data_IF_949426970298
#
_entry.id   IF_949426970298
#
_cell.length_a   1.000
_cell.length_b   1.000
_cell.length_c   1.000
_cell.angle_alpha   90.00
_cell.angle_beta   90.00
_cell.angle_gamma   90.00
#
_symmetry.space_group_name_H-M   'P 1'
#
loop_
_entity.id
_entity.type
_entity.pdbx_description
1 polymer ?
#
# COMPACT_ATOMS: atom_id res chain seq x y z
N UNK A 1 -11.23 -14.79 16.76
CA UNK A 1 -10.13 -14.03 16.64
C UNK A 1 -9.37 -13.20 15.01
N UNK A 2 -9.39 -12.49 14.78
CA UNK A 2 -8.47 -12.23 12.89
C UNK A 2 -7.37 -12.62 12.65
N UNK A 3 -5.99 -12.51 14.36
CA UNK A 3 -5.07 -13.21 14.36
C UNK A 3 -4.69 -14.60 14.58
N UNK A 4 -4.69 -15.24 13.73
CA UNK A 4 -4.55 -17.11 14.09
C UNK A 4 -3.11 -16.85 15.35
N UNK A 5 -3.91 -17.57 16.27
CA UNK A 5 -3.32 -18.11 17.45
C UNK A 5 -1.58 -18.66 17.09
N UNK A 6 -1.49 -19.17 16.38
CA UNK A 6 -0.14 -19.79 16.32
C UNK A 6 0.41 -18.50 15.50
N UNK A 7 0.25 -17.35 15.13
CA UNK A 7 0.96 -15.99 14.56
C UNK A 7 1.18 -15.28 15.90
N UNK A 8 0.20 -15.03 16.51
CA UNK A 8 0.30 -14.22 17.94
C UNK A 8 1.53 -14.86 18.68
N UNK A 9 1.72 -15.72 18.92
CA UNK A 9 2.67 -16.95 19.72
C UNK A 9 3.99 -16.48 18.90
N UNK A 10 4.00 -16.60 18.01
CA UNK A 10 5.63 -16.39 17.08
C UNK A 10 5.48 -15.10 17.04
N UNK A 11 4.99 -13.77 17.14
CA UNK A 11 5.00 -12.67 17.30
C UNK A 11 5.96 -11.92 18.54
N UNK A 12 4.68 -12.60 19.45
CA UNK A 12 5.29 -12.27 20.86
C UNK A 12 6.77 -13.46 21.34
N UNK A 13 6.64 -14.43 20.64
CA UNK A 13 8.18 -15.09 21.10
C UNK A 13 9.36 -14.68 20.39
N UNK A 14 8.99 -13.83 19.05
CA UNK A 14 9.96 -13.09 18.63
C UNK A 14 10.10 -11.76 19.51
N UNK A 15 9.32 -10.80 19.87
CA UNK A 15 9.36 -9.68 20.61
C UNK A 15 9.70 -10.16 21.72
N UNK A 16 9.77 -11.18 22.53
CA UNK A 16 10.21 -11.23 23.81
C UNK A 16 11.87 -11.68 23.81
N UNK A 17 11.94 -12.99 22.46
CA UNK A 17 13.58 -12.80 22.13
C UNK A 17 14.37 -11.65 22.06
N UNK A 18 14.07 -10.80 21.09
CA UNK A 18 14.70 -9.52 20.48
C UNK A 18 14.66 -8.58 22.05
N UNK A 19 13.95 -8.63 22.60
CA UNK A 19 13.76 -7.73 24.15
C UNK A 19 14.72 -8.04 25.34
N UNK A 20 14.97 -9.30 25.19
CA UNK A 20 16.16 -10.11 26.27
C UNK A 20 17.05 -10.48 25.25
N UNK A 21 17.96 -10.13 24.41
CA UNK A 21 19.06 -9.49 23.67
C UNK A 21 19.40 -8.53 23.65
N UNK A 22 18.70 -7.22 24.11
CA UNK A 22 18.72 -6.10 24.37
C UNK A 22 18.49 -5.30 22.72
N UNK A 23 18.43 -5.88 21.45
CA UNK A 23 17.84 -5.10 20.47
C UNK A 23 16.55 -4.30 20.68
N UNK A 24 17.08 -3.31 20.23
CA UNK A 24 16.06 -1.80 20.24
C UNK A 24 15.54 -1.76 19.10
N UNK A 25 15.93 -2.00 18.21
CA UNK A 25 15.25 -2.18 17.04
C UNK A 25 15.79 -3.65 16.18
N UNK A 26 14.40 -4.41 15.55
CA UNK A 26 14.01 -5.37 15.75
C UNK A 26 12.81 -5.51 14.32
N UNK A 27 12.81 -6.33 13.30
CA UNK A 27 11.57 -6.41 12.65
C UNK A 27 10.54 -7.54 13.05
N UNK A 28 9.38 -6.54 12.37
CA UNK A 28 8.13 -7.50 12.75
C UNK A 28 7.47 -8.30 11.97
N UNK A 29 7.73 -7.30 10.38
CA UNK A 29 7.24 -8.09 9.48
C UNK A 29 8.54 -7.72 8.08
N UNK A 30 9.04 -8.63 7.28
CA UNK A 30 9.63 -8.37 6.32
C UNK A 30 8.52 -7.89 5.18
N UNK A 31 8.55 -6.54 4.56
CA UNK A 31 8.11 -6.15 3.00
C UNK A 31 8.61 -6.51 2.09
N UNK A 32 8.69 -7.98 1.35
CA UNK A 32 9.27 -8.06 0.44
C UNK A 32 9.10 -7.68 -1.19
N UNK A 33 9.61 -6.94 -2.14
CA UNK A 33 8.68 -6.59 -3.10
C UNK A 33 9.63 -7.41 -4.37
N UNK A 34 9.65 -8.22 -4.79
CA UNK A 34 10.12 -9.25 -5.80
C UNK A 34 10.03 -8.59 -7.54
N UNK A 35 9.04 -7.79 -7.59
CA UNK A 35 9.04 -7.31 -8.58
C UNK A 35 8.26 -5.99 -8.00
N UNK A 36 8.58 -4.98 -9.17
CA UNK A 36 7.66 -3.81 -9.47
C UNK A 36 6.26 -3.78 -10.48
N UNK A 37 6.59 -4.80 -11.70
CA UNK A 37 5.10 -4.71 -12.67
C UNK A 37 4.15 -5.11 -12.55
N UNK A 38 2.97 -3.87 -12.42
CA UNK A 38 1.59 -4.15 -12.22
C UNK A 38 0.80 -4.67 -13.62
N UNK A 39 -0.70 -5.13 -12.88
CA UNK A 39 -1.50 -5.26 -14.73
C UNK A 39 -2.53 -4.21 -14.06
N UNK A 40 -2.36 -3.10 -13.06
CA UNK A 40 -3.45 -2.28 -12.81
C UNK A 40 -2.06 -0.61 -12.97
N UNK A 41 -2.91 0.15 -13.00
CA UNK A 41 -2.24 1.82 -13.09
C UNK A 41 -3.00 2.77 -11.38
N UNK A 42 -3.26 2.00 -10.20
CA UNK A 42 -3.92 2.82 -9.60
C UNK A 42 -3.27 3.99 -9.13
N UNK A 43 -4.33 5.16 -8.63
CA UNK A 43 -4.32 6.59 -8.97
C UNK A 43 -3.03 6.83 -7.17
N UNK A 44 -3.18 5.99 -6.49
CA UNK A 44 -2.32 6.15 -5.38
C UNK A 44 -1.07 5.42 -5.29
N UNK A 45 -0.77 4.52 -6.61
CA UNK A 45 0.44 3.67 -6.12
C UNK A 45 1.86 4.56 -6.67
N UNK A 46 2.88 4.51 -6.12
CA UNK A 46 3.96 4.92 -6.62
C UNK A 46 5.04 4.36 -6.93
N UNK A 47 4.79 2.49 -6.84
CA UNK A 47 5.29 1.69 -7.09
C UNK A 47 5.97 1.28 -8.39
N UNK A 48 4.75 1.85 -9.67
CA UNK A 48 5.02 1.11 -10.90
C UNK A 48 5.70 1.97 -12.06
N UNK A 49 6.47 3.00 -11.14
CA UNK A 49 6.88 4.31 -11.82
C UNK A 49 8.25 4.26 -11.75
N UNK A 50 8.52 3.23 -12.72
CA UNK A 50 9.60 2.99 -13.27
C UNK A 50 10.33 2.65 -14.59
N UNK A 51 11.25 2.71 -14.74
CA UNK A 51 11.52 2.51 -16.45
C UNK A 51 11.18 0.94 -16.69
N UNK A 52 10.96 1.16 -18.17
CA UNK A 52 10.69 -0.17 -18.01
C UNK A 52 11.22 -1.50 -18.24
N UNK A 53 12.79 -1.63 -18.09
CA UNK A 53 13.99 -2.33 -17.65
C UNK A 53 13.67 -2.80 -16.39
N UNK A 54 13.06 -1.72 -14.90
CA UNK A 54 13.29 -2.21 -14.03
C UNK A 54 11.83 -2.95 -13.71
N UNK A 55 10.73 -2.49 -14.28
CA UNK A 55 9.34 -3.34 -14.33
C UNK A 55 9.11 -4.49 -14.98
N UNK A 56 10.25 -4.84 -15.97
CA UNK A 56 10.76 -5.83 -16.86
C UNK A 56 10.85 -7.40 -15.91
N UNK A 57 12.21 -6.64 -14.20
CA UNK A 57 13.36 -7.04 -14.07
C UNK A 57 12.29 -7.68 -12.43
N UNK A 58 13.28 -8.87 -11.98
CA UNK A 58 12.23 -9.50 -11.03
C UNK A 58 13.16 -10.19 -9.70
N UNK A 59 13.30 -10.19 -8.31
CA UNK A 59 14.12 -11.60 -7.84
C UNK A 59 14.11 -12.95 -7.87
N UNK A 60 15.16 -13.34 -8.20
CA UNK A 60 15.21 -14.63 -7.73
C UNK A 60 14.82 -15.38 -6.53
N UNK A 61 13.95 -16.49 -6.41
CA UNK A 61 13.51 -17.24 -5.27
C UNK A 61 14.94 -17.15 -4.14
N UNK A 62 15.99 -17.65 -4.82
CA UNK A 62 17.26 -17.28 -3.63
C UNK A 62 17.24 -16.08 -3.11
N UNK A 63 17.74 -15.01 -3.60
CA UNK A 63 17.22 -13.24 -3.50
C UNK A 63 16.22 -13.39 -2.82
N UNK A 64 15.01 -13.69 -2.61
CA UNK A 64 14.18 -13.29 -1.57
C UNK A 64 14.42 -14.37 -0.26
N UNK A 65 14.87 -15.96 -0.58
CA UNK A 65 15.12 -16.06 0.15
C UNK A 65 16.12 -15.83 1.43
N UNK A 66 17.16 -15.44 0.82
CA UNK A 66 18.00 -14.50 1.74
C UNK A 66 17.93 -13.22 2.18
N UNK A 67 16.83 -12.69 1.74
CA UNK A 67 15.88 -11.76 2.66
C UNK A 67 14.95 -12.07 3.68
N UNK A 68 14.52 -12.98 3.17
CA UNK A 68 13.53 -13.66 4.82
C UNK A 68 14.53 -14.09 5.93
N UNK A 69 15.73 -15.04 5.34
CA UNK A 69 16.41 -15.46 6.62
C UNK A 69 17.34 -14.21 7.48
N UNK A 70 17.63 -13.52 6.58
CA UNK A 70 18.34 -12.00 7.02
C UNK A 70 17.44 -11.43 7.70
N UNK A 71 16.87 -11.19 7.49
CA UNK A 71 16.06 -10.17 8.71
C UNK A 71 15.37 -10.49 9.78
N UNK A 72 14.87 -12.23 9.08
CA UNK A 72 14.45 -12.86 10.45
C UNK A 72 13.39 -12.38 11.19
N UNK A 73 12.58 -11.88 10.89
CA UNK A 73 10.91 -10.92 11.03
C UNK A 73 10.23 -12.49 11.13
N UNK A 74 9.38 -13.10 12.03
CA UNK A 74 8.62 -13.97 12.14
C UNK A 74 7.52 -13.77 11.15
N UNK A 75 6.98 -12.58 10.43
CA UNK A 75 5.87 -12.23 9.13
C UNK A 75 6.59 -11.88 8.29
N UNK A 76 6.01 -12.41 6.95
CA UNK A 76 6.51 -11.92 5.40
C UNK A 76 4.99 -11.35 4.84
N UNK A 77 5.19 -10.21 4.15
CA UNK A 77 4.29 -9.48 3.50
C UNK A 77 5.19 -9.53 2.39
N UNK A 78 4.08 -10.02 0.75
CA UNK A 78 4.88 -9.89 -0.86
C UNK A 78 3.88 -8.33 -1.42
N UNK A 79 4.08 -7.33 -0.97
CA UNK A 79 2.91 -6.23 -1.87
C UNK A 79 3.37 -5.95 -3.31
N UNK A 80 4.90 -6.34 -3.61
CA UNK A 80 4.94 -5.50 -4.78
C UNK A 80 5.14 -5.67 -6.47
N UNK A 81 4.63 -4.80 -7.12
CA UNK A 81 3.84 -5.35 -8.04
C UNK A 81 2.60 -5.47 -8.38
N UNK A 82 2.35 -6.27 -8.83
CA UNK A 82 1.35 -7.88 -8.61
C UNK A 82 2.20 -9.30 -8.66
N UNK A 83 2.30 -9.10 -7.08
CA UNK A 83 2.93 -10.50 -7.03
C UNK A 83 2.47 -11.75 -8.00
N UNK A 84 1.67 -12.16 -8.15
CA UNK A 84 0.94 -13.02 -8.98
C UNK A 84 1.33 -13.15 -11.00
N UNK A 85 1.97 -11.97 -10.79
CA UNK A 85 2.85 -11.84 -12.08
C UNK A 85 4.28 -12.26 -12.06
N UNK A 86 5.14 -12.62 -11.01
CA UNK A 86 6.30 -13.14 -10.74
C UNK A 86 6.03 -14.86 -11.47
N UNK A 87 7.08 -15.09 -12.51
CA UNK A 87 7.30 -16.01 -13.03
C UNK A 87 7.59 -17.38 -12.09
N UNK A 88 7.76 -17.04 -10.70
CA UNK A 88 8.74 -18.18 -10.00
C UNK A 88 7.61 -17.90 -8.35
N UNK A 89 6.32 -17.39 -8.33
CA UNK A 89 5.89 -16.94 -7.52
C UNK A 89 5.69 -18.29 -6.63
N UNK A 90 5.03 -19.12 -6.82
CA UNK A 90 4.99 -20.47 -6.28
C UNK A 90 5.96 -20.75 -5.43
N UNK A 91 6.95 -21.29 -6.05
CA UNK A 91 8.12 -21.41 -5.47
C UNK A 91 8.67 -20.03 -4.40
N UNK A 92 8.86 -19.11 -4.30
CA UNK A 92 8.58 -18.31 -3.38
C UNK A 92 7.89 -18.39 -2.41
N UNK A 93 6.70 -18.37 -2.63
CA UNK A 93 5.60 -19.09 -1.71
C UNK A 93 6.13 -19.93 -0.69
N UNK A 94 6.39 -21.07 -1.55
CA UNK A 94 6.45 -22.46 -1.02
C UNK A 94 7.55 -22.42 -0.02
N UNK A 95 8.91 -21.52 -0.35
CA UNK A 95 9.94 -21.93 0.17
C UNK A 95 9.94 -20.79 1.36
N UNK A 96 8.71 -19.77 1.61
CA UNK A 96 8.51 -19.00 2.91
C UNK A 96 7.69 -19.66 4.18
N UNK A 97 6.67 -20.10 3.12
CA UNK A 97 5.98 -21.09 4.60
C UNK A 97 6.91 -22.36 4.76
N UNK A 98 7.57 -22.98 3.93
CA UNK A 98 8.74 -24.07 4.43
C UNK A 98 9.17 -23.54 5.84
N UNK A 99 9.56 -22.19 5.81
CA UNK A 99 10.28 -21.68 6.84
C UNK A 99 9.48 -20.98 8.19
N UNK A 100 8.36 -21.40 7.96
CA UNK A 100 7.31 -21.46 8.91
C UNK A 100 7.33 -20.06 9.41
N UNK A 101 7.46 -19.52 7.93
CA UNK A 101 6.73 -17.76 8.47
C UNK A 101 5.32 -17.58 7.62
N UNK A 102 4.80 -16.65 8.62
CA UNK A 102 3.44 -16.42 8.05
C UNK A 102 3.26 -15.18 7.25
N UNK A 103 3.18 -15.93 6.01
CA UNK A 103 3.16 -15.12 4.67
C UNK A 103 1.70 -14.66 4.22
N UNK A 104 2.00 -13.14 4.46
CA UNK A 104 0.65 -12.52 3.38
C UNK A 104 0.99 -12.35 2.48
N UNK A 105 0.17 -12.88 1.15
CA UNK A 105 0.60 -12.83 -0.27
C UNK A 105 -0.49 -11.94 -0.56
N UNK A 106 0.01 -10.58 -0.83
CA UNK A 106 -0.58 -9.41 -1.31
C UNK A 106 -1.19 -9.79 -2.96
N UNK A 107 -2.46 -9.11 -3.14
CA UNK A 107 -2.60 -9.32 -4.60
C UNK A 107 -3.88 -8.21 -5.20
N UNK A 108 -3.93 -7.63 -6.59
CA UNK A 108 -5.48 -7.00 -6.47
C UNK A 108 -6.49 -7.76 -7.18
N UNK A 109 -6.25 -9.45 -7.04
CA UNK A 109 -7.19 -10.35 -7.01
C UNK A 109 -7.28 -10.52 -8.72
N UNK A 110 -6.84 -9.61 -9.41
CA UNK A 110 -7.25 -9.93 -10.92
C UNK A 110 -6.83 -11.30 -11.13
N UNK A 111 -5.52 -11.95 -11.15
CA UNK A 111 -5.16 -13.07 -10.84
C UNK A 111 -5.08 -14.47 -10.34
N UNK A 112 -6.32 -13.74 -8.88
CA UNK A 112 -5.74 -14.89 -7.79
C UNK A 112 -6.26 -15.90 -8.21
N UNK A 113 -7.84 -15.49 -8.82
CA UNK A 113 -8.56 -17.40 -9.41
C UNK A 113 -7.66 -17.47 -10.06
N UNK A 114 -6.93 -18.01 -11.04
CA UNK A 114 -6.87 -18.11 -12.11
C UNK A 114 -5.68 -19.16 -11.21
N UNK A 115 -4.38 -18.54 -10.19
CA UNK A 115 -3.58 -18.89 -9.79
C UNK A 115 -3.64 -20.38 -8.46
N UNK A 116 -4.70 -20.12 -8.19
CA UNK A 116 -5.08 -20.62 -6.98
C UNK A 116 -4.78 -22.13 -6.70
N UNK A 117 -4.96 -22.58 -8.38
CA UNK A 117 -4.73 -24.40 -7.87
C UNK A 117 -3.18 -24.53 -8.33
N UNK A 118 -2.16 -23.52 -7.79
CA UNK A 118 -0.76 -23.31 -8.17
C UNK A 118 -0.05 -23.48 -6.39
N UNK A 119 -0.87 -23.26 -5.56
CA UNK A 119 -0.67 -22.79 -4.20
C UNK A 119 -1.48 -23.61 -3.06
N UNK A 120 -0.57 -24.53 -1.83
CA UNK A 120 -1.40 -25.45 -1.09
C UNK A 120 -1.92 -24.51 0.15
N UNK A 121 -3.08 -24.89 0.35
CA UNK A 121 -3.43 -24.46 1.71
C UNK A 121 -2.96 -24.73 2.96
N UNK A 122 -2.30 -23.47 3.52
CA UNK A 122 -1.33 -23.76 5.01
C UNK A 122 -1.74 -22.51 5.57
N UNK A 123 -1.74 -23.46 7.18
CA UNK A 123 -2.06 -22.00 8.12
C UNK A 123 -0.49 -20.68 8.17
N UNK A 124 0.07 -21.25 7.51
CA UNK A 124 1.01 -19.92 6.91
C UNK A 124 0.76 -19.22 5.84
N UNK A 125 0.34 -19.55 4.77
CA UNK A 125 -0.10 -18.39 3.93
C UNK A 125 -1.49 -17.96 3.95
N UNK A 126 -1.63 -16.53 4.05
CA UNK A 126 -2.93 -15.68 3.64
C UNK A 126 -2.97 -14.84 2.45
N UNK A 127 -3.89 -15.18 1.45
CA UNK A 127 -4.20 -14.29 0.65
C UNK A 127 -4.45 -12.98 1.29
N UNK A 128 -3.88 -11.49 0.76
CA UNK A 128 -4.25 -9.57 1.52
C UNK A 128 -4.71 -9.27 -0.07
N UNK A 129 -6.07 -9.62 -0.23
CA UNK A 129 -6.89 -8.88 -1.51
C UNK A 129 -6.91 -7.69 -0.86
N UNK A 130 -6.24 -6.60 -1.78
CA UNK A 130 -6.50 -5.23 -1.86
C UNK A 130 -8.40 -5.04 -2.47
N UNK A 131 -8.94 -4.43 -0.85
CA UNK A 131 -10.30 -3.96 -1.76
C UNK A 131 -10.60 -2.60 -0.97
N UNK A 132 -10.86 -1.22 -1.60
CA UNK A 132 -9.89 -0.29 -0.71
C UNK A 132 -11.52 0.73 -0.86
N UNK A 133 -12.75 -0.08 -0.97
CA UNK A 133 -13.92 0.49 -0.49
C UNK A 133 -14.96 -0.28 -0.94
N UNK A 134 -16.40 0.81 -0.91
CA UNK A 134 -17.42 0.28 -1.82
C UNK A 134 -17.23 -0.02 -3.31
N UNK A 135 -17.76 -0.53 -3.93
CA UNK A 135 -17.92 -0.87 -5.12
C UNK A 135 -16.71 0.45 -6.43
N UNK A 136 -17.89 1.25 -6.37
CA UNK A 136 -17.46 2.73 -7.28
C UNK A 136 -16.14 3.44 -6.84
N UNK A 137 -16.02 3.21 -5.40
CA UNK A 137 -14.64 3.85 -4.72
C UNK A 137 -13.57 2.99 -5.04
N UNK A 138 -13.83 1.60 -4.73
CA UNK A 138 -12.32 0.20 -5.10
C UNK A 138 -12.05 0.59 -6.48
N UNK A 139 -13.14 0.57 -7.62
CA UNK A 139 -13.19 0.71 -9.04
C UNK A 139 -12.67 1.97 -9.35
N UNK A 140 -12.58 3.07 -8.53
CA UNK A 140 -12.07 4.76 -8.74
C UNK A 140 -10.63 4.74 -8.32
N UNK A 141 -10.11 4.17 -7.13
CA UNK A 141 -9.36 4.40 -6.59
C UNK A 141 -8.15 3.31 -7.50
N UNK A 142 -8.21 1.99 -8.20
CA UNK A 142 -7.69 1.25 -9.59
C UNK A 142 -7.88 1.57 -10.48
N UNK A 143 -8.56 2.62 -10.79
CA UNK A 143 -8.78 3.24 -12.26
C UNK A 143 -9.14 2.15 -13.08
N UNK A 144 -9.81 1.65 -12.47
CA UNK A 144 -10.75 0.36 -13.72
C UNK A 144 -11.77 -0.29 -13.08
N UNK A 145 -12.93 -0.04 -14.09
CA UNK A 145 -14.30 -0.57 -13.62
C UNK A 145 -14.65 -1.84 -13.44
N UNK A 146 -15.14 -2.63 -12.61
CA UNK A 146 -15.54 -3.52 -12.69
C UNK A 146 -14.43 -4.79 -11.75
N UNK A 147 -13.13 -4.14 -11.04
CA UNK A 147 -12.47 -4.81 -10.28
C UNK A 147 -12.55 -5.61 -8.90
N UNK A 148 -14.17 -4.33 -8.62
CA UNK A 148 -14.40 -4.84 -7.15
C UNK A 148 -14.87 -6.09 -7.38
N UNK A 149 -16.09 -6.50 -8.44
CA UNK A 149 -16.45 -8.06 -8.77
C UNK A 149 -15.18 -8.94 -8.91
N UNK A 150 -14.54 -8.43 -9.92
CA UNK A 150 -13.31 -9.35 -9.75
C UNK A 150 -13.25 -10.28 -8.41
N UNK A 151 -12.09 -9.11 -7.67
CA UNK A 151 -11.99 -9.15 -6.47
C UNK A 151 -12.81 -10.20 -5.21
N UNK A 152 -13.99 -9.57 -5.47
CA UNK A 152 -15.15 -10.58 -4.63
C UNK A 152 -15.23 -11.79 -5.35
N UNK A 153 -15.39 -11.53 -6.27
CA UNK A 153 -15.36 -13.54 -6.39
C UNK A 153 -14.17 -14.40 -6.42
N UNK A 154 -12.83 -13.82 -6.59
CA UNK A 154 -11.53 -14.68 -6.00
C UNK A 154 -11.27 -14.15 -4.41
N UNK A 155 -12.15 -13.52 -3.77
CA UNK A 155 -12.04 -14.18 -2.13
C UNK A 155 -12.73 -15.46 -2.10
N UNK A 156 -14.28 -15.12 -2.66
CA UNK A 156 -15.17 -16.63 -2.27
C UNK A 156 -14.43 -17.71 -3.33
N UNK A 157 -13.62 -17.44 -3.95
CA UNK A 157 -12.92 -18.59 -4.90
C UNK A 157 -12.05 -19.29 -3.96
N UNK A 158 -10.75 -18.00 -3.40
CA UNK A 158 -9.84 -18.61 -2.11
C UNK A 158 -10.37 -19.42 -1.24
N UNK A 159 -11.42 -18.49 -0.39
CA UNK A 159 -11.86 -19.31 0.56
C UNK A 159 -12.77 -20.89 0.13
N UNK A 160 -12.98 -20.96 -0.74
CA UNK A 160 -13.98 -22.33 -1.58
C UNK A 160 -12.78 -23.51 -1.62
N UNK A 161 -11.35 -23.04 -1.82
CA UNK A 161 -10.00 -23.64 -1.91
C UNK A 161 -9.13 -23.61 -0.93
N UNK A 162 -9.92 -23.42 0.55
CA UNK A 162 -9.68 -23.43 1.46
C UNK A 162 -8.05 -22.95 2.05
N UNK A 163 -7.75 -21.41 1.85
CA UNK A 163 -7.24 -20.57 2.30
C UNK A 163 -7.62 -19.53 3.23
N UNK A 164 -6.24 -19.11 3.71
CA UNK A 164 -6.72 -18.10 4.51
C UNK A 164 -6.87 -16.89 3.49
N UNK A 165 -7.66 -16.02 3.71
CA UNK A 165 -8.31 -14.71 3.15
C UNK A 165 -8.06 -13.49 3.97
N UNK A 166 -7.74 -12.35 3.72
CA UNK A 166 -7.86 -11.22 4.55
C UNK A 166 -7.90 -9.95 3.17
N UNK A 167 -8.30 -9.32 3.82
CA UNK A 167 -8.50 -7.64 2.98
C UNK A 167 -7.73 -6.83 3.49
N UNK A 168 -6.81 -5.50 2.52
CA UNK A 168 -6.73 -4.49 3.04
C UNK A 168 -7.39 -3.30 1.96
N UNK A 169 -7.33 -2.34 2.97
CA UNK A 169 -8.67 -1.43 2.20
C UNK A 169 -7.58 -0.12 2.95
N UNK A 170 -7.60 0.37 1.62
CA UNK A 170 -6.29 2.12 1.43
C UNK A 170 -7.86 3.44 2.22
N UNK A 171 -7.71 3.80 2.95
CA UNK A 171 -8.89 4.84 3.21
C UNK A 171 -8.27 6.58 2.75
N UNK A 172 -9.07 7.47 1.96
CA UNK A 172 -8.91 8.18 1.11
C UNK A 172 -9.57 9.15 1.69
N UNK A 173 -9.50 10.74 1.40
CA UNK A 173 -10.15 11.80 1.94
C UNK A 173 -11.39 12.09 2.09
N UNK A 174 -12.39 11.47 0.52
CA UNK A 174 -13.07 11.66 0.71
C UNK A 174 -14.35 10.45 1.08
N UNK A 175 -13.87 9.62 1.22
CA UNK A 175 -14.34 7.96 2.66
C UNK A 175 -15.16 8.70 3.46
N UNK A 176 -16.79 8.14 2.92
CA UNK A 176 -17.79 8.24 3.64
C UNK A 176 -18.28 7.71 5.16
N UNK A 177 -17.93 7.96 5.94
CA UNK A 177 -17.91 6.92 7.44
C UNK A 177 -18.87 6.08 7.02
N UNK A 178 -20.24 6.29 6.65
CA UNK A 178 -22.26 5.27 6.90
C UNK A 178 -21.63 3.86 5.52
N UNK A 179 -21.27 4.42 4.24
CA UNK A 179 -20.78 3.72 3.31
C UNK A 179 -20.05 2.90 3.35
N UNK A 180 -18.70 2.94 4.26
CA UNK A 180 -17.44 2.33 4.71
C UNK A 180 -17.84 1.02 5.70
N UNK A 181 -19.09 1.77 6.66
CA UNK A 181 -19.65 1.03 7.79
C UNK A 181 -20.32 -0.26 7.16
N UNK A 182 -21.05 0.02 5.80
CA UNK A 182 -21.66 -0.86 5.11
C UNK A 182 -20.82 -1.99 4.26
N UNK A 183 -19.74 -1.35 3.77
CA UNK A 183 -18.89 -2.30 3.44
C UNK A 183 -18.02 -3.26 4.22
N UNK A 184 -18.07 -2.87 5.64
CA UNK A 184 -17.17 -3.51 6.26
C UNK A 184 -18.09 -5.04 6.62
N UNK A 185 -19.57 -4.35 6.79
CA UNK A 185 -20.57 -5.91 6.77
C UNK A 185 -20.30 -6.65 5.58
N UNK A 186 -20.58 -6.09 4.59
CA UNK A 186 -20.19 -6.51 3.85
C UNK A 186 -19.22 -7.85 3.24
N UNK A 187 -17.68 -7.18 4.16
CA UNK A 187 -16.72 -7.97 3.70
C UNK A 187 -16.79 -9.00 4.86
N UNK A 188 -17.30 -8.88 5.70
CA UNK A 188 -17.16 -9.99 6.90
C UNK A 188 -18.10 -10.83 6.57
N UNK A 189 -19.14 -10.53 5.34
CA UNK A 189 -20.02 -11.92 4.86
C UNK A 189 -19.52 -12.42 3.74
N UNK A 190 -18.38 -12.04 3.11
CA UNK A 190 -17.74 -12.64 2.64
C UNK A 190 -16.89 -13.95 3.35
N UNK A 191 -16.78 -13.89 4.21
CA UNK A 191 -16.27 -14.97 5.08
C UNK A 191 -14.51 -14.53 5.18
N UNK A 192 -14.21 -13.72 5.09
CA UNK A 192 -12.63 -13.46 5.61
C UNK A 192 -12.21 -13.24 6.82
N UNK A 193 -11.10 -13.77 6.97
CA UNK A 193 -10.61 -13.91 8.51
C UNK A 193 -10.58 -12.46 8.92
N UNK A 194 -10.25 -11.28 8.39
CA UNK A 194 -9.99 -10.06 9.30
C UNK A 194 -9.77 -9.31 7.66
N UNK A 195 -9.88 -8.01 7.86
CA UNK A 195 -10.09 -6.84 6.96
C UNK A 195 -8.87 -5.74 7.93
N UNK A 196 -7.57 -5.33 6.60
CA UNK A 196 -6.90 -4.01 7.57
C UNK A 196 -7.45 -2.81 6.78
N UNK A 197 -7.41 -2.05 7.85
CA UNK A 197 -7.27 -0.97 7.25
C UNK A 197 -6.72 0.15 7.31
N UNK A 198 -6.24 0.87 6.24
CA UNK A 198 -5.18 2.28 6.45
C UNK A 198 -5.13 3.69 5.85
N UNK A 199 -5.29 4.68 6.85
CA UNK A 199 -4.93 5.92 5.75
C UNK A 199 -4.40 5.70 4.24
N UNK A 200 -4.71 6.05 3.21
CA UNK A 200 -3.90 6.67 2.44
C UNK A 200 -2.61 7.44 2.45
N UNK A 201 -1.45 7.47 1.74
CA UNK A 201 -0.16 8.03 2.10
C UNK A 201 0.35 8.74 0.78
N UNK A 202 0.58 9.66 0.75
CA UNK A 202 0.92 10.33 -0.31
C UNK A 202 2.42 9.85 -0.57
N UNK A 203 2.52 8.92 -1.44
CA UNK A 203 3.79 8.84 -2.05
C UNK A 203 4.46 9.67 -3.46
N UNK A 204 5.80 10.56 -3.20
CA UNK A 204 6.54 11.58 -3.50
C UNK A 204 5.95 11.45 -5.54
N UNK A 205 5.98 10.07 -5.35
CA UNK A 205 5.92 9.54 -7.32
C UNK A 205 4.17 9.53 -7.43
N UNK A 206 3.86 9.27 -6.62
CA UNK A 206 2.36 9.15 -6.98
C UNK A 206 1.79 10.15 -7.96
N UNK A 207 0.39 9.77 -8.86
CA UNK A 207 0.08 10.28 -9.74
C UNK A 207 -1.22 11.80 -9.31
N UNK A 208 -1.72 11.16 -8.31
CA UNK A 208 -2.76 11.93 -7.68
C UNK A 208 -2.23 12.64 -6.20
N UNK A 209 -2.03 14.04 -6.02
CA UNK A 209 -1.37 14.29 -5.14
C UNK A 209 -2.39 15.38 -4.13
N UNK A 210 -3.62 14.93 -4.30
CA UNK A 210 -4.43 15.98 -3.77
C UNK A 210 -5.64 15.63 -2.92
N UNK A 211 -5.61 14.45 -2.88
CA UNK A 211 -6.52 13.31 -1.82
C UNK A 211 -5.71 12.94 -0.51
N UNK A 212 -4.81 13.64 -0.63
CA UNK A 212 -4.01 13.35 1.22
C UNK A 212 -4.73 13.69 2.63
N UNK A 213 -5.03 12.83 3.50
CA UNK A 213 -5.39 13.31 4.67
C UNK A 213 -4.57 13.61 5.87
N UNK A 214 -4.35 15.13 6.20
CA UNK A 214 -3.49 15.57 7.02
C UNK A 214 -4.56 14.80 8.48
N UNK A 215 -3.67 14.60 9.56
CA UNK A 215 -3.38 13.68 10.64
C UNK A 215 -4.64 14.04 11.16
N UNK A 216 -4.85 14.84 11.60
CA UNK A 216 -6.40 15.12 12.10
C UNK A 216 -7.67 14.62 11.55
N UNK A 217 -7.33 14.75 10.09
CA UNK A 217 -8.89 14.45 9.23
C UNK A 217 -8.69 13.04 9.18
N UNK A 218 -7.74 12.05 9.46
CA UNK A 218 -7.63 10.60 8.76
C UNK A 218 -8.48 10.62 10.69
N UNK A 219 -7.83 11.03 11.65
CA UNK A 219 -8.29 10.51 12.79
C UNK A 219 -10.08 11.02 13.14
N UNK A 220 -10.13 12.18 12.52
CA UNK A 220 -11.92 12.07 12.34
C UNK A 220 -12.89 11.53 11.95
N UNK A 221 -11.71 10.68 10.76
CA UNK A 221 -12.67 9.82 9.52
C UNK A 221 -12.67 8.33 10.47
N UNK A 222 -12.05 7.82 10.96
CA UNK A 222 -11.77 6.79 11.22
C UNK A 222 -12.14 6.34 12.97
N UNK A 223 -12.08 8.02 13.60
CA UNK A 223 -13.50 7.61 14.75
C UNK A 223 -14.71 7.78 14.64
N UNK A 224 -15.04 8.37 13.12
CA UNK A 224 -16.90 7.83 12.95
C UNK A 224 -17.01 6.45 12.39
N UNK A 225 -15.93 6.05 11.73
CA UNK A 225 -16.16 4.74 11.12
C UNK A 225 -16.13 3.55 12.12
N UNK A 226 -15.17 3.99 12.99
CA UNK A 226 -15.14 2.61 13.98
C UNK A 226 -15.92 3.09 15.56
N UNK A 227 -16.60 4.31 15.51
CA UNK A 227 -17.50 4.61 16.64
C UNK A 227 -18.43 3.48 16.98
N UNK A 228 -18.77 2.91 18.06
CA UNK A 228 -19.80 1.68 18.21
C UNK A 228 -19.37 0.53 17.71
N UNK A 229 -17.90 0.23 16.75
CA UNK A 229 -17.78 -0.51 15.59
C UNK A 229 -18.28 -2.29 16.41
N UNK A 230 -19.40 -2.74 15.59
CA UNK A 230 -19.92 -3.97 16.46
C UNK A 230 -18.65 -5.06 15.99
N UNK A 231 -18.59 -6.04 17.43
CA UNK A 231 -17.87 -7.35 17.65
C UNK A 231 -17.86 -8.01 16.46
N UNK A 232 -18.54 -8.34 15.25
CA UNK A 232 -18.52 -9.22 14.40
C UNK A 232 -17.92 -8.82 13.67
N UNK A 233 -16.97 -6.97 13.06
CA UNK A 233 -15.99 -6.62 12.20
C UNK A 233 -14.72 -7.32 13.15
N UNK A 234 -14.13 -7.72 12.07
CA UNK A 234 -12.79 -8.36 12.68
C UNK A 234 -11.45 -7.78 11.86
N UNK A 235 -10.51 -7.04 12.78
CA UNK A 235 -9.46 -6.26 11.65
C UNK A 235 -7.98 -7.12 12.50
N UNK A 236 -7.48 -7.44 11.38
CA UNK A 236 -6.53 -8.06 11.60
C UNK A 236 -4.93 -6.93 11.95
N UNK A 237 -5.49 -6.46 13.20
CA UNK A 237 -4.83 -5.15 13.41
C UNK A 237 -4.44 -5.08 14.60
N UNK A 238 -3.83 -4.54 15.51
CA UNK A 238 -3.77 -4.42 17.14
C UNK A 238 -4.53 -3.67 17.03
N UNK A 239 -5.67 -3.77 18.68
CA UNK A 239 -6.54 -3.10 19.26
C UNK A 239 -5.86 -1.90 19.09
N UNK A 240 -4.42 -1.79 19.96
CA UNK A 240 -4.26 -0.27 20.26
C UNK A 240 -3.55 0.45 18.73
N UNK A 241 -3.49 -0.22 17.67
CA UNK A 241 -3.15 0.61 16.42
C UNK A 241 -4.59 1.20 15.71
N UNK A 242 -5.91 0.59 16.07
CA UNK A 242 -7.40 0.84 16.01
C UNK A 242 -7.51 2.10 16.40
N UNK A 243 -6.76 2.43 17.46
CA UNK A 243 -7.44 2.83 19.04
C UNK A 243 -6.14 4.43 18.43
N UNK A 244 -5.39 3.80 18.09
CA UNK A 244 -4.35 5.42 17.37
C UNK A 244 -5.15 5.98 16.22
N UNK A 245 -5.80 5.29 15.13
CA UNK A 245 -6.14 5.29 14.32
C UNK A 245 -7.74 6.55 14.55
N UNK A 246 -7.77 5.73 15.31
CA UNK A 246 -9.24 7.34 15.97
C UNK A 246 -8.69 8.15 16.90
N UNK A 247 -7.44 8.64 17.11
CA UNK A 247 -6.92 9.95 18.08
C UNK A 247 -6.46 9.00 19.37
N UNK A 248 -7.20 8.17 19.46
CA UNK A 248 -7.33 7.76 20.53
C UNK A 248 -6.01 7.62 21.62
N UNK A 249 -5.27 6.95 20.60
CA UNK A 249 -3.30 7.02 21.58
C UNK A 249 -2.74 7.94 21.02
N UNK A 250 -1.76 7.89 20.89
CA UNK A 250 -0.55 8.55 20.88
C UNK A 250 0.48 7.43 20.57
N UNK A 251 1.27 7.22 19.12
CA UNK A 251 2.11 6.59 19.03
C UNK A 251 3.43 7.16 17.95
N UNK A 252 4.61 6.73 18.21
CA UNK A 252 5.70 7.23 17.34
C UNK A 252 6.08 6.60 16.56
N UNK A 253 6.64 6.60 15.05
CA UNK A 253 6.55 5.66 14.19
C UNK A 253 7.89 4.75 14.23
N UNK A 254 7.85 3.43 14.22
CA UNK A 254 8.98 2.47 14.01
C UNK A 254 9.04 2.24 12.77
N UNK A 255 9.70 2.28 11.40
CA UNK A 255 9.86 2.33 10.33
C UNK A 255 10.87 1.07 9.97
N UNK A 256 11.58 0.37 11.26
CA UNK A 256 12.64 -0.40 10.83
C UNK A 256 11.53 -2.14 11.50
N UNK A 257 10.42 -1.61 12.06
CA UNK A 257 9.60 -2.94 12.47
C UNK A 257 8.85 -3.06 11.24
N UNK A 258 9.24 -2.55 10.11
CA UNK A 258 8.63 -3.14 8.40
C UNK A 258 9.90 -3.02 7.62
N UNK A 259 10.46 -3.58 7.61
CA UNK A 259 11.99 -3.34 6.60
C UNK A 259 11.58 -3.85 4.99
N UNK A 260 12.02 -3.17 3.99
CA UNK A 260 11.88 -3.17 2.62
C UNK A 260 12.86 -4.05 2.16
N UNK A 261 12.71 -5.41 1.26
CA UNK A 261 13.98 -5.54 0.59
C UNK A 261 13.00 -5.89 -0.95
N UNK A 262 13.57 -5.20 -1.79
CA UNK A 262 13.27 -4.77 -3.23
C UNK A 262 14.50 -4.89 -4.27
N UNK A 263 14.37 -4.75 -5.73
CA UNK A 263 15.35 -5.08 -6.57
C UNK A 263 16.19 -4.42 -6.41
N UNK A 264 16.24 -3.34 -5.77
CA UNK A 264 17.54 -2.72 -5.46
C UNK A 264 18.22 -3.09 -4.24
N UNK A 265 17.39 -3.93 -3.11
CA UNK A 265 18.17 -4.11 -2.17
C UNK A 265 17.19 -3.33 -1.06
N UNK A 266 18.01 -3.19 0.80
CA UNK A 266 16.73 -3.16 1.85
C UNK A 266 16.96 -1.39 1.11
N UNK A 267 15.67 -1.49 1.24
CA UNK A 267 15.50 0.39 1.31
C UNK A 267 15.04 1.21 2.26
N UNK A 268 15.74 2.31 2.76
CA UNK A 268 15.45 3.32 3.77
C UNK A 268 15.08 4.65 3.27
N UNK A 269 14.19 5.28 4.17
CA UNK A 269 14.42 4.51 5.53
C UNK A 269 13.35 3.64 5.90
N UNK A 270 12.37 3.64 5.21
CA UNK A 270 11.28 2.89 5.25
C UNK A 270 10.61 2.57 4.04
N UNK A 271 9.52 1.74 3.64
CA UNK A 271 8.76 1.41 2.44
C UNK A 271 8.40 2.33 1.54
N UNK A 272 7.62 3.32 2.22
CA UNK A 272 7.35 4.98 1.42
C UNK A 272 8.20 5.79 1.00
N UNK A 273 9.12 5.91 2.01
CA UNK A 273 10.02 7.07 1.42
C UNK A 273 11.10 6.89 0.44
N UNK A 274 11.77 5.87 0.05
CA UNK A 274 12.65 5.44 -0.95
C UNK A 274 13.40 6.64 -1.02
N UNK A 275 14.52 6.60 0.07
CA UNK A 275 15.86 7.80 0.28
C UNK A 275 17.00 7.10 -0.24
N UNK A 276 17.61 5.63 -0.21
CA UNK A 276 18.01 5.16 -0.82
C UNK A 276 17.57 3.31 -0.13
N UNK A 277 18.73 2.67 -0.54
CA UNK A 277 19.07 1.31 -0.69
C UNK A 277 20.53 0.29 -0.21
N UNK A 278 20.45 -0.26 0.69
CA UNK A 278 22.08 -1.36 1.02
C UNK A 278 22.10 -2.42 0.80
N UNK A 279 22.85 -3.09 0.84
CA UNK A 279 23.34 -4.38 0.78
C UNK A 279 22.78 -5.51 1.68
N UNK A 280 22.52 -5.19 3.05
CA UNK A 280 22.40 -6.10 4.23
C UNK A 280 21.53 -5.15 4.81
N UNK A 281 20.59 -6.24 5.93
CA UNK A 281 19.77 -5.72 6.74
C UNK A 281 20.73 -5.28 8.38
N UNK A 282 22.05 -5.74 8.47
CA UNK A 282 22.46 -5.50 9.50
C UNK A 282 22.53 -3.74 8.81
N UNK A 283 23.45 -3.38 7.63
CA UNK A 283 23.51 -1.90 7.20
C UNK A 283 22.70 -1.00 7.37
N UNK A 284 21.00 -1.71 7.09
CA UNK A 284 19.93 -0.47 7.00
C UNK A 284 20.02 -0.57 8.54
N UNK A 285 19.39 -1.36 9.17
CA UNK A 285 19.56 -1.06 11.26
C UNK A 285 20.56 -0.46 11.72
N UNK A 286 21.40 -0.57 11.43
CA UNK A 286 22.92 0.43 11.63
C UNK A 286 23.45 1.53 11.19
N UNK A 287 23.18 1.32 10.07
CA UNK A 287 23.24 2.67 9.26
C UNK A 287 22.55 3.94 9.02
N UNK A 288 21.25 3.60 9.17
CA UNK A 288 20.15 4.52 9.05
C UNK A 288 20.21 5.35 10.00
N UNK A 289 19.58 6.59 9.73
CA UNK A 289 19.82 8.03 10.67
C UNK A 289 17.74 7.89 10.93
N UNK A 290 17.78 6.64 12.25
CA UNK A 290 16.67 6.47 12.87
C UNK A 290 15.76 7.70 13.15
N UNK A 291 16.24 8.58 14.36
CA UNK A 291 16.18 9.64 14.85
C UNK A 291 15.77 10.69 13.76
N UNK A 292 15.98 10.94 12.59
CA UNK A 292 15.45 12.02 11.56
C UNK A 292 14.29 11.76 11.06
N UNK A 293 13.59 10.44 11.57
CA UNK A 293 12.36 10.08 10.62
C UNK A 293 11.21 9.71 11.51
N UNK A 294 9.99 9.68 11.39
CA UNK A 294 8.88 9.65 12.79
C UNK A 294 8.21 11.13 13.15
N UNK A 295 7.06 11.56 13.40
CA UNK A 295 6.79 12.66 14.39
C UNK A 295 7.36 13.46 14.93
N UNK A 296 7.90 13.20 16.04
CA UNK A 296 8.61 13.45 16.91
C UNK A 296 9.95 13.96 16.23
N UNK A 297 10.67 13.74 15.01
CA UNK A 297 11.89 14.34 13.92
C UNK A 297 11.50 15.73 13.64
N UNK A 298 10.34 15.77 13.40
CA UNK A 298 9.91 17.01 12.88
C UNK A 298 10.24 16.85 11.51
N UNK A 299 10.38 15.64 11.11
CA UNK A 299 10.18 15.82 9.63
C UNK A 299 8.90 15.85 8.37
N UNK A 300 9.36 17.04 7.76
CA UNK A 300 7.69 17.12 6.98
C UNK A 300 6.90 15.79 6.25
N UNK A 301 7.50 14.86 5.74
CA UNK A 301 7.02 14.02 5.23
C UNK A 301 6.49 12.89 6.28
N UNK A 302 6.73 13.02 7.31
CA UNK A 302 6.50 11.69 8.39
C UNK A 302 4.95 12.68 9.53
N UNK A 303 4.66 13.94 9.30
CA UNK A 303 4.14 14.65 10.05
C UNK A 303 2.76 14.11 10.57
N UNK A 304 2.36 14.00 9.50
CA UNK A 304 0.93 12.96 8.66
C UNK A 304 0.78 11.96 8.61
N UNK A 305 1.96 11.52 8.41
CA UNK A 305 1.89 9.88 8.30
C UNK A 305 0.98 8.71 9.84
N UNK A 306 0.42 8.23 9.65
CA UNK A 306 -0.43 7.12 10.02
C UNK A 306 -0.33 5.56 9.70
N UNK A 307 0.10 5.47 8.66
CA UNK A 307 0.24 3.74 7.89
C UNK A 307 0.86 2.78 8.97
N UNK A 308 0.20 1.60 8.52
CA UNK A 308 0.10 0.52 9.48
C UNK A 308 1.30 -0.05 9.67
N UNK A 309 2.28 0.17 8.19
CA UNK A 309 3.84 -0.26 8.18
C UNK A 309 4.60 -0.17 9.24
N UNK A 310 4.72 1.41 10.00
CA UNK A 310 5.21 2.07 11.08
C UNK A 310 4.83 1.98 12.06
N UNK A 311 3.33 2.07 12.03
CA UNK A 311 2.31 2.09 13.45
C UNK A 311 2.04 1.06 14.15
N UNK A 312 1.72 0.33 13.06
CA UNK A 312 1.60 -1.70 13.77
C UNK A 312 3.11 -1.38 14.56
N UNK A 313 3.91 -1.58 14.29
CA UNK A 313 5.59 -1.94 15.09
C UNK A 313 4.84 -1.41 16.14
N UNK A 314 4.85 0.02 15.76
CA UNK A 314 4.90 1.10 17.60
C UNK A 314 3.91 0.42 18.42
N UNK A 315 2.38 -0.01 17.75
CA UNK A 315 1.41 -0.34 18.86
C UNK A 315 2.09 -1.74 19.49
N UNK A 316 2.58 -2.38 18.65
CA UNK A 316 3.22 -3.98 19.25
C UNK A 316 4.20 -3.15 20.21
N UNK A 317 5.26 -2.38 19.98
CA UNK A 317 5.88 -2.19 20.91
C UNK A 317 5.33 -1.23 22.38
N UNK A 318 4.04 -0.37 21.91
CA UNK A 318 3.19 0.05 23.09
C UNK A 318 3.00 -0.89 23.94
N UNK A 319 2.64 -2.23 23.42
CA UNK A 319 1.74 -3.31 23.65
C UNK A 319 2.96 -3.93 25.12
N UNK A 320 4.06 -4.36 24.57
CA UNK A 320 4.84 -4.98 25.44
C UNK A 320 5.89 -4.51 26.08
N UNK A 321 6.19 -3.12 26.01
CA UNK A 321 6.92 -1.52 26.06
C UNK A 321 7.23 -1.86 27.70
N UNK A 322 5.98 -2.13 28.42
CA UNK A 322 5.58 -1.77 29.92
C UNK A 322 4.55 -2.98 30.06
N UNK A 323 4.44 -3.09 31.84
CA UNK A 323 3.42 -3.74 32.27
C UNK A 323 2.36 -2.70 31.99
N UNK A 324 2.15 -1.78 32.75
CA UNK A 324 0.98 -0.50 32.21
C UNK A 324 0.83 -0.79 30.53
N UNK A 325 1.50 -0.82 29.79
CA UNK A 325 1.12 -0.82 28.22
C UNK A 325 0.33 -2.27 28.05
N UNK A 326 0.87 -3.50 28.59
CA UNK A 326 0.10 -4.86 28.24
C UNK A 326 -1.05 -4.39 29.29
N UNK A 327 -1.08 -4.44 30.58
CA UNK A 327 -2.76 -3.66 31.25
C UNK A 327 -3.21 -2.96 30.43
N UNK A 328 -3.06 -2.24 29.51
CA UNK A 328 -3.77 -0.83 29.46
C UNK A 328 -4.50 -1.87 28.06
N UNK A 329 -3.29 -2.81 26.87
CA UNK A 329 -4.18 -3.13 26.10
C UNK A 329 -5.25 -4.57 26.13
N UNK A 330 -4.71 -5.05 27.11
CA UNK A 330 -5.46 -6.51 28.01
C UNK A 330 -7.17 -5.29 28.08
N UNK A 331 -7.34 -4.39 28.77
CA UNK A 331 -8.46 -3.88 29.50
C UNK A 331 -9.32 -3.45 28.21
N UNK A 332 -8.31 -2.75 26.75
CA UNK A 332 -8.85 -2.24 25.63
C UNK A 332 -9.53 -3.68 24.89
N UNK A 333 -8.54 -4.62 25.00
CA UNK A 333 -9.85 -6.15 24.07
C UNK A 333 -10.44 -6.76 25.25
N UNK A 334 -10.92 -6.74 26.72
CA UNK A 334 -11.76 -7.22 27.24
C UNK A 334 -13.37 -6.14 27.32
N UNK A 335 -12.59 -5.00 27.57
CA UNK A 335 -13.55 -4.49 28.09
C UNK A 335 -14.10 -2.84 26.86
N UNK A 336 -13.21 -2.54 25.65
CA UNK A 336 -13.36 -2.26 25.00
C UNK A 336 -12.74 -0.74 25.16
N UNK A 337 -12.89 0.12 24.40
CA UNK A 337 -12.13 1.57 24.62
C UNK A 337 -13.63 2.28 25.39
N UNK A 338 -13.13 3.28 26.23
CA UNK A 338 -14.30 3.86 26.20
C UNK A 338 -14.39 5.07 25.64
N UNK A 339 -15.73 5.47 25.95
CA UNK A 339 -16.56 6.65 24.89
C UNK A 339 -15.53 7.59 24.65
N UNK A 340 -14.91 8.29 23.59
CA UNK A 340 -14.98 9.70 23.50
C UNK A 340 -15.48 10.14 22.48
N UNK A 341 -16.27 11.97 23.19
CA UNK A 341 -16.36 12.40 22.11
C UNK A 341 -15.97 12.76 20.67
N UNK A 342 -17.11 12.45 19.40
CA UNK A 342 -16.09 12.49 18.33
C UNK A 342 -15.56 13.89 17.53
N UNK A 343 -14.28 13.84 16.90
CA UNK A 343 -13.62 14.75 17.01
C UNK A 343 -14.50 15.18 15.36
N UNK A 344 -14.11 17.00 15.74
CA UNK A 344 -14.79 17.91 14.81
C UNK A 344 -14.31 17.40 12.94
N UNK A 345 -15.43 17.75 12.39
CA UNK A 345 -15.22 17.23 11.20
C UNK A 345 -14.18 18.50 10.40
N UNK A 346 -13.08 17.88 9.83
CA UNK A 346 -12.34 18.64 9.60
C UNK A 346 -13.49 19.68 8.19
N UNK A 347 -12.79 21.27 8.17
CA UNK A 347 -13.70 21.82 7.44
C UNK A 347 -13.17 20.95 5.37
N UNK A 348 -14.25 20.86 4.99
CA UNK A 348 -14.09 20.68 3.32
C UNK A 348 -12.75 21.31 2.74
N UNK A 349 -11.78 20.47 2.49
CA UNK A 349 -10.95 21.42 1.89
C UNK A 349 -11.75 21.82 0.24
N UNK A 350 -11.66 23.11 0.05
CA UNK A 350 -12.23 23.52 -1.29
C UNK A 350 -12.11 22.22 -2.18
N UNK A 351 -13.05 21.66 -2.90
CA UNK A 351 -12.84 20.97 -4.16
C UNK A 351 -12.54 22.40 -5.30
N UNK A 352 -11.08 21.73 -5.61
CA UNK A 352 -10.67 22.22 -6.62
C UNK A 352 -11.95 21.57 -7.88
N UNK A 353 -12.58 22.58 -8.50
CA UNK A 353 -13.33 21.97 -9.41
C UNK A 353 -11.87 21.60 -10.65
N UNK A 354 -11.98 20.06 -11.00
CA UNK A 354 -10.83 19.76 -11.69
C UNK A 354 -11.31 20.11 -13.15
N UNK A 355 -10.25 20.90 -14.08
CA UNK A 355 -11.20 20.81 -15.65
C UNK A 355 -10.90 19.81 -16.23
N UNK A 356 -11.85 19.88 -17.02
CA UNK A 356 -11.52 18.42 -17.98
C UNK A 356 -11.02 18.84 -19.26
N UNK A 357 -9.73 18.08 -19.89
CA UNK A 357 -9.45 18.45 -20.93
C UNK A 357 -10.53 18.19 -22.11
N UNK A 358 -10.29 18.46 -23.72
CA UNK A 358 -10.93 18.39 -24.84
C UNK A 358 -11.18 17.15 -25.02
N UNK A 359 -10.26 16.31 -24.45
CA UNK A 359 -10.60 14.92 -25.08
C UNK A 359 -10.79 13.66 -24.27
N UNK A 360 -11.66 14.35 -22.71
CA UNK A 360 -12.41 14.02 -22.08
C UNK A 360 -11.89 13.19 -21.08
N UNK A 361 -10.63 13.80 -20.68
CA UNK A 361 -9.41 12.97 -19.73
C UNK A 361 -9.78 14.39 -18.49
N UNK A 362 -9.35 14.50 -17.30
CA UNK A 362 -9.39 15.34 -16.52
C UNK A 362 -8.03 15.92 -16.96
N UNK A 363 -7.79 17.42 -16.24
CA UNK A 363 -7.02 18.39 -17.04
C UNK A 363 -5.99 18.22 -15.64
N UNK A 364 -4.79 17.78 -15.35
CA UNK A 364 -3.76 18.16 -13.96
C UNK A 364 -3.98 19.58 -13.66
N UNK A 365 -3.94 20.55 -12.57
CA UNK A 365 -3.38 21.53 -12.07
C UNK A 365 -2.17 21.98 -12.52
N UNK A 366 -1.85 22.89 -13.08
CA UNK A 366 -0.01 23.47 -13.44
C UNK A 366 -0.54 24.74 -12.22
N UNK A 367 0.15 24.69 -11.48
CA UNK A 367 0.76 25.81 -10.43
C UNK A 367 1.63 26.19 -10.30
N UNK A 368 1.89 27.35 -10.92
CA UNK A 368 3.32 28.26 -10.80
C UNK A 368 3.37 28.41 -9.21
N UNK A 369 4.85 28.06 -8.86
CA UNK A 369 5.73 28.09 -7.52
C UNK A 369 6.18 29.60 -7.38
N UNK A 370 5.28 30.52 -6.61
CA UNK A 370 6.20 31.88 -5.77
C UNK A 370 5.40 33.21 -5.74
N UNK A 371 5.31 33.83 -5.00
CA UNK A 371 4.49 35.12 -4.83
C UNK A 371 5.18 36.13 -6.10
N UNK A 372 4.08 37.26 -6.03
CA UNK A 372 4.24 37.84 -7.48
C UNK A 372 5.72 38.54 -7.11
N UNK A 373 6.85 38.28 -8.03
CA UNK A 373 8.45 39.05 -8.02
C UNK A 373 8.36 39.20 -9.27
N UNK A 374 8.48 40.56 -9.77
CA UNK A 374 9.36 41.00 -11.09
C UNK A 374 9.35 39.89 -12.51
N UNK A 375 9.21 40.41 -13.79
CA UNK A 375 9.25 39.41 -14.69
C UNK A 375 11.15 39.78 -15.33
N UNK A 376 11.64 38.52 -15.51
CA UNK A 376 12.87 38.46 -16.22
C UNK A 376 12.96 38.98 -17.49
N UNK A 377 13.82 39.90 -17.97
CA UNK A 377 13.84 40.08 -19.30
C UNK A 377 14.15 39.47 -20.61
N UNK A 378 13.21 40.09 -21.47
CA UNK A 378 12.85 39.50 -23.22
C UNK A 378 14.63 39.23 -23.73
N UNK A 379 15.05 37.99 -24.21
CA UNK A 379 15.51 38.07 -25.30
C UNK A 379 15.13 37.21 -26.60
N UNK A 380 15.10 37.11 -27.64
CA UNK A 380 14.27 37.28 -28.45
C UNK A 380 13.42 35.94 -29.54
N UNK A 381 12.34 36.35 -29.80
CA UNK A 381 11.74 35.52 -30.92
C UNK A 381 12.21 35.83 -32.18
N UNK A 382 12.75 34.55 -32.92
CA UNK A 382 12.70 34.53 -34.37
C UNK A 382 10.99 34.05 -34.78
N UNK A 383 10.78 35.05 -35.23
CA UNK A 383 9.40 35.06 -36.27
C UNK A 383 9.91 34.65 -37.32
N UNK A 384 9.65 33.46 -38.46
CA UNK A 384 9.28 33.51 -39.71
C UNK A 384 7.67 33.06 -40.09
N UNK A 385 6.66 33.59 -40.38
CA UNK A 385 5.71 33.49 -41.06
C UNK A 385 5.47 34.36 -42.47
N UNK A 386 5.30 33.71 -43.91
CA UNK A 386 3.95 33.55 -44.05
C UNK A 386 3.95 32.56 -45.60
N UNK A 387 3.33 31.65 -45.93
CA UNK A 387 2.85 32.26 -46.97
C UNK A 387 1.30 30.75 -47.21
N UNK A 388 0.52 31.48 -46.92
CA UNK A 388 -0.93 30.48 -48.13
C UNK A 388 -1.16 30.56 -49.24
N UNK A 389 -1.12 29.58 -50.26
CA UNK A 389 -2.42 29.40 -50.87
C UNK A 389 -1.73 29.95 -52.72
N UNK A 390 -1.72 28.29 -53.07
CA UNK A 390 -2.10 28.23 -54.49
C UNK A 390 -2.50 27.09 -55.04
N UNK A 391 -3.58 26.61 -55.19
CA UNK A 391 -4.41 26.27 -56.86
C UNK A 391 -3.78 25.42 -57.21
N UNK A 392 -5.14 24.50 -57.53
CA UNK A 392 -5.99 23.51 -58.56
C UNK A 392 -4.88 22.92 -59.92
N UNK A 393 -5.59 21.91 -60.12
CA UNK A 393 -5.44 21.22 -61.63
C UNK A 393 -4.12 20.27 -61.48
N UNK A 394 -3.97 19.18 -62.57
CA UNK A 394 -4.95 17.88 -62.81
C UNK A 394 -4.09 16.95 -63.66
N UNK A 395 -4.54 15.86 -63.85
CA UNK A 395 -4.20 14.82 -65.06
C UNK A 395 -2.65 13.83 -64.94
N UNK A 396 -2.59 12.68 -65.34
CA UNK A 396 -3.22 11.93 -65.54
C UNK A 396 -2.13 10.56 -66.32
N UNK A 397 -2.56 9.30 -66.19
CA UNK A 397 -1.79 8.19 -66.84
C UNK A 397 -0.46 7.88 -66.70
N UNK A 398 -0.49 6.62 -66.24
CA UNK A 398 -0.03 5.28 -66.76
C UNK A 398 1.86 5.40 -66.88
N UNK A 399 2.18 4.16 -66.08
CA UNK A 399 2.75 2.64 -67.53
C UNK A 399 3.06 1.64 -65.64
N UNK A 400 2.30 0.33 -66.17
CA UNK A 400 2.31 -0.94 -65.64
C UNK A 400 3.32 -1.92 -65.88
N UNK A 401 3.82 -3.36 -65.64
CA UNK A 401 4.35 -3.94 -64.32
C UNK A 401 5.05 -4.73 -64.90
N UNK A 402 6.10 -5.04 -63.95
CA UNK A 402 6.58 -6.73 -64.21
C UNK A 402 7.18 -7.47 -62.85
N UNK A 403 6.37 -8.67 -62.84
CA UNK A 403 6.64 -9.67 -61.80
C UNK A 403 7.13 -11.07 -62.08
N UNK A 404 8.25 -11.49 -60.68
CA UNK A 404 8.47 -12.84 -60.90
C UNK A 404 9.09 -12.90 -59.65
N UNK A 405 8.89 -13.91 -58.37
CA UNK A 405 8.46 -15.24 -58.58
C UNK A 405 9.38 -16.24 -58.96
N UNK A 406 10.00 -17.13 -58.21
CA UNK A 406 9.05 -18.22 -57.41
C UNK A 406 9.93 -18.68 -56.94
N UNK A 407 10.52 -19.92 -55.41
CA UNK A 407 9.08 -19.91 -55.19
C UNK A 407 9.32 -21.11 -53.99
#
# INVERSE_FOLDING_TARGET
MSVPVGQMIAVVRHVLRERLRGNQRYPLVLMLEPLFRCNLACGGCGKIQQPTEILRSHLTPEQCFHAVDECGAPMVSIPGGEPLLHPQIEQIVAGIVARKKYLYLCTNALKLEEMLPHFTPSPYLAFSVHLDGPREEHDHAVCRDGVYDIAVSAIRAARRAGFRVTTNSTLFTDADPERYRKFFDEVMTLGVEGMMISPGYSYSKAPDQDHFLARQRSQSLFARILDGAPRRWKFNQSPVFLEFLKGAWDLECRPWGTPTYNLFGWQRPCYLLDEGYVGSFRELIDGTDWPGYGRASGNPKCSDCMVHCGYEPAAVEATFGSLTGLLATARLMFFGAPKRPLPPLPTPARATVLRVQPNGLHALPVIQNGPPGTPPSRLPVLEVVPDCGAMATGLADAVEPACGRVG
#
